data_IF_673456341012
#
_entry.id   IF_673456341012
#
_cell.length_a   1.000
_cell.length_b   1.000
_cell.length_c   1.000
_cell.angle_alpha   90.00
_cell.angle_beta   90.00
_cell.angle_gamma   90.00
#
_symmetry.space_group_name_H-M   'P 1'
#
loop_
_entity.id
_entity.type
_entity.pdbx_description
1 polymer ?
#
# COMPACT_ATOMS: atom_id res chain seq x y z
N UNK A 1 13.39 21.86 21.77
CA UNK A 1 12.44 20.80 22.00
C UNK A 1 12.75 19.70 21.06
N UNK A 2 13.16 18.44 20.79
CA UNK A 2 13.63 17.71 19.88
C UNK A 2 12.88 16.73 20.19
N UNK A 3 11.52 16.55 19.55
CA UNK A 3 10.65 14.89 19.96
C UNK A 3 11.34 14.03 19.50
N UNK A 4 11.66 12.93 20.30
CA UNK A 4 12.03 11.59 20.55
C UNK A 4 11.65 10.68 19.24
N UNK A 5 12.65 11.15 18.31
CA UNK A 5 12.14 10.45 16.79
C UNK A 5 12.23 8.90 17.26
N UNK A 6 11.91 8.22 18.18
CA UNK A 6 12.17 6.79 18.83
C UNK A 6 11.50 5.86 18.06
N UNK A 7 12.25 4.99 16.96
CA UNK A 7 12.09 3.90 16.04
C UNK A 7 11.32 2.64 17.13
N UNK A 8 10.12 2.34 17.36
CA UNK A 8 9.26 1.54 18.13
C UNK A 8 9.03 0.34 16.62
N UNK A 9 10.08 -0.52 16.92
CA UNK A 9 10.14 -1.56 16.25
C UNK A 9 8.63 -2.65 16.61
N UNK A 10 8.22 -2.36 17.35
CA UNK A 10 6.70 -3.36 17.47
C UNK A 10 5.40 -2.52 16.05
N UNK A 11 5.59 -1.20 16.57
CA UNK A 11 4.56 -0.29 15.41
C UNK A 11 5.02 -0.88 14.16
N UNK A 12 6.40 -0.68 14.00
CA UNK A 12 6.93 -0.89 12.45
C UNK A 12 6.59 -2.33 11.89
N UNK A 13 6.64 -3.47 12.64
CA UNK A 13 6.17 -4.51 12.29
C UNK A 13 5.15 -4.52 12.52
N UNK A 14 4.32 -4.05 13.14
CA UNK A 14 2.28 -4.05 12.79
C UNK A 14 1.74 -3.38 11.74
N UNK A 15 2.57 -2.36 11.19
CA UNK A 15 2.15 -1.85 10.03
C UNK A 15 3.12 -2.18 8.80
N UNK A 16 4.22 -2.66 8.73
CA UNK A 16 3.86 -4.40 7.18
C UNK A 16 3.49 -5.05 7.55
N UNK A 17 2.83 -5.72 8.55
CA UNK A 17 1.65 -6.59 8.92
C UNK A 17 0.41 -6.00 7.90
N UNK A 18 0.15 -5.06 8.22
CA UNK A 18 -1.39 -4.27 7.99
C UNK A 18 -1.17 -4.32 6.26
N UNK A 19 -0.27 -3.76 5.63
CA UNK A 19 0.54 -3.10 4.17
C UNK A 19 -0.03 -4.86 3.51
N UNK A 20 0.74 -6.01 4.14
CA UNK A 20 0.75 -7.16 3.35
C UNK A 20 -0.26 -8.04 4.08
N UNK A 21 -1.41 -7.61 4.85
CA UNK A 21 -2.48 -8.58 5.31
C UNK A 21 -2.13 -9.35 5.85
N UNK A 22 -0.74 -9.59 7.14
CA UNK A 22 -0.89 -10.25 7.38
C UNK A 22 -1.54 -10.35 8.86
N UNK A 23 -1.62 -11.44 9.95
CA UNK A 23 -2.30 -11.70 10.94
C UNK A 23 -1.52 -12.08 12.34
N UNK A 24 -0.23 -13.09 11.49
CA UNK A 24 0.46 -13.15 12.76
C UNK A 24 2.22 -12.96 12.39
N UNK A 25 2.64 -12.95 13.51
CA UNK A 25 4.03 -12.72 13.27
C UNK A 25 4.77 -13.70 12.75
N UNK A 26 4.59 -15.46 12.95
CA UNK A 26 4.88 -16.57 11.66
C UNK A 26 4.89 -16.47 10.14
N UNK A 27 3.76 -15.61 9.43
CA UNK A 27 3.02 -15.31 8.51
C UNK A 27 4.68 -14.45 7.94
N UNK A 28 4.46 -13.35 8.75
CA UNK A 28 5.77 -12.01 8.50
C UNK A 28 7.22 -12.98 8.40
N UNK A 29 7.66 -13.69 9.01
CA UNK A 29 8.81 -14.29 9.02
C UNK A 29 9.21 -15.22 8.19
N UNK A 30 8.08 -15.74 7.38
CA UNK A 30 8.01 -16.54 6.33
C UNK A 30 8.27 -15.68 5.33
N UNK A 31 8.05 -14.81 5.32
CA UNK A 31 7.97 -13.69 3.77
C UNK A 31 9.04 -12.98 3.82
N UNK A 32 9.41 -12.94 5.10
CA UNK A 32 10.83 -12.34 5.30
C UNK A 32 12.53 -13.71 5.21
N UNK A 33 11.82 -14.41 5.18
CA UNK A 33 12.47 -15.64 5.07
C UNK A 33 13.55 -15.55 6.28
N UNK A 34 12.99 -15.65 7.50
CA UNK A 34 13.71 -15.74 9.01
C UNK A 34 12.83 -17.01 9.53
N UNK A 35 13.50 -17.13 10.79
CA UNK A 35 12.93 -18.15 11.92
C UNK A 35 11.78 -16.91 12.27
N UNK A 36 10.63 -17.37 13.00
CA UNK A 36 9.61 -17.13 13.68
C UNK A 36 10.46 -16.08 15.01
N UNK A 37 11.42 -17.03 15.77
CA UNK A 37 12.01 -16.59 16.82
C UNK A 37 12.80 -15.22 16.68
N UNK A 38 12.74 -14.85 15.69
CA UNK A 38 13.74 -13.73 15.38
C UNK A 38 12.79 -12.60 15.71
N UNK A 39 11.56 -12.48 15.27
CA UNK A 39 10.79 -11.77 15.06
C UNK A 39 10.55 -11.37 16.37
N UNK A 40 10.81 -12.46 17.27
CA UNK A 40 10.58 -11.89 19.08
C UNK A 40 11.49 -11.90 19.59
N UNK A 41 12.52 -12.07 19.01
CA UNK A 41 14.27 -11.11 19.43
C UNK A 41 14.01 -9.93 18.85
N UNK A 42 14.08 -9.45 17.47
CA UNK A 42 13.74 -8.09 17.36
C UNK A 42 12.75 -7.43 18.30
N UNK A 43 11.41 -7.66 18.40
CA UNK A 43 10.98 -7.26 19.59
C UNK A 43 11.05 -6.99 20.85
N UNK A 44 12.10 -7.59 21.15
CA UNK A 44 12.56 -7.60 22.97
C UNK A 44 13.61 -7.08 23.00
N UNK A 45 14.54 -6.72 21.64
CA UNK A 45 15.88 -6.25 21.60
C UNK A 45 15.56 -4.70 21.38
N UNK A 46 14.45 -4.34 20.46
CA UNK A 46 13.95 -3.38 20.23
C UNK A 46 15.13 -2.58 19.03
N UNK A 47 15.44 -3.66 17.95
CA UNK A 47 15.95 -3.63 17.28
C UNK A 47 15.74 -4.67 15.83
N UNK A 48 15.44 -3.93 14.58
CA UNK A 48 15.20 -4.56 13.38
C UNK A 48 16.12 -4.71 12.39
N UNK A 49 16.13 -5.54 11.48
CA UNK A 49 16.61 -5.50 10.35
C UNK A 49 15.79 -4.56 9.57
N UNK A 50 15.73 -3.36 9.49
CA UNK A 50 15.33 -2.34 8.75
C UNK A 50 15.87 -2.68 7.17
N UNK A 51 16.74 -2.96 6.75
CA UNK A 51 17.50 -3.29 4.86
C UNK A 51 15.73 -4.17 5.09
N UNK A 52 15.98 -5.41 5.27
CA UNK A 52 15.29 -6.45 5.06
C UNK A 52 13.36 -6.07 5.20
N UNK A 53 12.84 -5.36 5.79
CA UNK A 53 12.00 -4.87 6.02
C UNK A 53 11.47 -3.05 4.60
N UNK A 54 12.46 -2.60 4.34
CA UNK A 54 12.53 -1.29 3.14
C UNK A 54 12.71 -2.38 1.91
N UNK A 55 13.21 -3.35 1.70
CA UNK A 55 13.30 -4.28 0.43
C UNK A 55 11.78 -5.08 0.44
N UNK A 56 11.69 -5.73 1.56
CA UNK A 56 9.95 -5.72 1.26
C UNK A 56 8.68 -4.15 0.90
N UNK A 57 8.86 -3.79 1.54
CA UNK A 57 8.00 -2.19 1.25
C UNK A 57 8.17 -1.25 0.22
N UNK A 58 9.46 -1.82 -0.72
CA UNK A 58 10.35 -0.75 -1.94
C UNK A 58 9.06 -0.90 -2.98
N UNK A 59 8.32 -1.94 -3.13
CA UNK A 59 7.61 -2.42 -4.36
C UNK A 59 6.13 -1.97 -4.28
N UNK A 60 6.09 -2.04 -3.11
CA UNK A 60 4.50 -1.25 -2.61
C UNK A 60 4.25 -0.04 -2.69
N UNK A 61 4.91 1.05 -3.00
CA UNK A 61 5.05 2.03 -2.55
C UNK A 61 4.72 3.06 -1.09
N UNK A 62 4.76 2.38 -0.43
CA UNK A 62 4.72 3.15 0.68
C UNK A 62 5.53 4.02 1.39
N UNK A 63 5.15 5.18 1.89
CA UNK A 63 5.09 6.00 2.63
C UNK A 63 6.74 5.56 3.98
N UNK A 64 7.88 6.01 3.69
CA UNK A 64 9.03 5.34 4.63
C UNK A 64 8.76 6.28 5.82
N UNK A 65 8.18 7.40 6.02
CA UNK A 65 7.85 8.30 6.82
C UNK A 65 6.63 7.55 7.68
N UNK A 66 5.74 7.04 7.05
CA UNK A 66 4.38 6.40 7.72
C UNK A 66 4.95 4.85 8.37
N UNK A 67 5.89 4.32 7.61
CA UNK A 67 5.98 3.09 7.64
C UNK A 67 7.12 3.12 9.16
N UNK A 68 8.07 4.04 9.31
CA UNK A 68 8.90 4.13 10.09
C UNK A 68 8.78 4.85 11.31
N UNK A 69 7.69 6.29 11.49
CA UNK A 69 7.30 6.87 12.39
C UNK A 69 5.97 7.34 12.48
N UNK A 70 5.19 6.75 11.54
CA UNK A 70 3.59 6.85 11.43
C UNK A 70 3.04 8.27 11.16
N UNK A 71 4.05 9.02 10.72
CA UNK A 71 3.89 10.59 10.12
C UNK A 71 3.31 10.62 8.42
N UNK A 72 2.59 11.25 8.44
CA UNK A 72 2.28 11.40 6.63
C UNK A 72 0.93 10.10 6.33
N UNK A 73 0.82 10.25 4.99
CA UNK A 73 0.14 9.16 4.49
C UNK A 73 0.33 7.69 4.67
N UNK A 74 0.40 6.82 4.33
CA UNK A 74 0.09 5.16 4.40
C UNK A 74 0.94 5.34 3.26
N UNK A 75 0.42 5.29 1.87
CA UNK A 75 1.09 4.72 0.56
C UNK A 75 1.73 6.21 0.15
N UNK A 76 2.61 6.46 -0.69
CA UNK A 76 3.12 7.30 -1.67
C UNK A 76 2.13 7.35 -2.82
N UNK A 77 1.38 8.61 -3.47
CA UNK A 77 0.93 8.28 -4.93
C UNK A 77 1.76 7.96 -5.86
N UNK A 78 2.02 6.95 -6.25
CA UNK A 78 3.34 7.26 -7.40
C UNK A 78 2.99 8.42 -8.07
N UNK A 79 4.68 8.96 -8.03
CA UNK A 79 4.48 10.14 -8.09
C UNK A 79 4.25 10.75 -10.19
N UNK A 80 3.77 9.46 -10.75
CA UNK A 80 3.27 9.80 -12.31
C UNK A 80 2.07 8.95 -12.08
N UNK A 81 1.03 8.44 -11.01
CA UNK A 81 -0.02 7.81 -11.13
C UNK A 81 -1.11 8.74 -12.57
N UNK A 82 -1.28 7.98 -13.15
CA UNK A 82 -2.56 9.04 -14.25
C UNK A 82 -3.47 9.43 -13.90
N UNK A 83 -4.39 8.19 -12.60
CA UNK A 83 -5.04 8.15 -11.77
C UNK A 83 -5.22 9.52 -10.38
N UNK A 84 -4.21 9.88 -10.63
CA UNK A 84 -4.28 11.00 -9.62
C UNK A 84 -4.62 12.23 -10.66
N UNK A 85 -4.15 12.61 -11.91
CA UNK A 85 -4.30 13.46 -12.90
C UNK A 85 -5.74 13.72 -13.01
N UNK A 86 -6.53 12.23 -13.07
CA UNK A 86 -7.85 12.49 -13.73
C UNK A 86 -9.15 12.57 -12.74
N UNK A 87 -8.46 12.05 -11.41
CA UNK A 87 -9.37 12.39 -10.43
C UNK A 87 -9.33 13.97 -10.24
N UNK A 88 -8.31 14.63 -10.08
CA UNK A 88 -7.87 15.98 -10.32
C UNK A 88 -9.09 16.71 -11.20
N UNK A 89 -9.08 16.24 -12.52
CA UNK A 89 -9.52 16.30 -13.91
C UNK A 89 -11.17 15.62 -13.73
N UNK A 90 -11.64 15.37 -12.63
CA UNK A 90 -13.09 15.05 -12.09
C UNK A 90 -13.53 15.73 -11.34
N UNK A 91 -12.58 16.53 -10.38
CA UNK A 91 -13.54 17.32 -9.41
C UNK A 91 -13.55 18.70 -10.00
N UNK A 92 -12.48 18.90 -10.96
CA UNK A 92 -12.72 19.98 -11.72
C UNK A 92 -13.95 20.44 -12.82
N UNK A 93 -14.55 19.23 -12.80
CA UNK A 93 -15.58 19.25 -14.14
C UNK A 93 -17.03 19.37 -13.29
N UNK A 94 -17.55 19.95 -14.20
CA UNK A 94 -19.37 20.25 -13.80
C UNK A 94 -20.32 18.58 -13.58
N UNK A 95 -21.31 18.51 -13.01
CA UNK A 95 -21.66 17.16 -12.68
C UNK A 95 -22.62 16.23 -14.12
N UNK A 96 -22.33 17.85 -14.84
CA UNK A 96 -22.97 17.16 -16.14
C UNK A 96 -21.81 16.42 -17.00
N UNK A 97 -20.63 16.87 -16.99
CA UNK A 97 -19.20 15.90 -17.30
C UNK A 97 -19.03 14.96 -17.09
N UNK A 98 -19.19 15.10 -15.38
CA UNK A 98 -19.06 13.97 -14.84
C UNK A 98 -19.64 12.80 -15.10
N UNK A 99 -20.83 12.94 -15.66
CA UNK A 99 -21.96 12.20 -15.78
C UNK A 99 -21.82 11.20 -17.00
N UNK A 100 -21.11 12.17 -17.73
CA UNK A 100 -20.92 11.51 -19.73
C UNK A 100 -19.81 10.89 -19.77
N UNK A 101 -18.53 11.27 -18.18
CA UNK A 101 -17.37 10.10 -18.55
C UNK A 101 -17.82 9.08 -17.83
N UNK A 102 -18.77 9.04 -16.97
CA UNK A 102 -19.11 7.95 -16.21
C UNK A 102 -19.73 6.62 -17.10
N UNK A 103 -20.62 7.29 -18.10
CA UNK A 103 -21.52 6.82 -19.08
C UNK A 103 -21.03 5.76 -20.14
N UNK A 104 -19.62 6.53 -20.25
CA UNK A 104 -18.54 5.94 -21.30
C UNK A 104 -17.80 4.97 -20.66
N UNK A 105 -17.26 5.14 -19.35
CA UNK A 105 -16.14 4.39 -18.88
C UNK A 105 -17.53 2.98 -18.56
N UNK A 106 -19.04 2.77 -18.29
CA UNK A 106 -19.70 1.86 -17.60
C UNK A 106 -19.29 1.31 -19.82
N UNK A 107 -20.38 1.70 -20.47
CA UNK A 107 -20.16 1.40 -21.86
C UNK A 107 -18.96 0.56 -22.09
N UNK A 108 -17.58 1.30 -21.49
CA UNK A 108 -16.33 0.25 -22.52
C UNK A 108 -15.84 -1.06 -21.40
N UNK A 109 -16.55 -0.87 -20.34
CA UNK A 109 -16.56 -2.34 -19.23
C UNK A 109 -17.60 -3.49 -20.10
N UNK A 110 -18.83 -2.86 -19.78
CA UNK A 110 -19.95 -3.98 -20.77
C UNK A 110 -19.32 -4.52 -22.13
N UNK A 111 -18.75 -3.56 -22.68
CA UNK A 111 -18.17 -4.03 -23.83
C UNK A 111 -17.06 -5.09 -23.71
N UNK A 112 -16.02 -4.90 -22.60
CA UNK A 112 -14.94 -5.73 -22.41
C UNK A 112 -16.18 -7.23 -21.99
N UNK A 113 -16.62 -6.79 -21.18
CA UNK A 113 -17.56 -8.59 -20.44
C UNK A 113 -18.48 -9.03 -21.88
N UNK A 114 -19.06 -8.48 -22.95
CA UNK A 114 -19.73 -9.13 -24.08
C UNK A 114 -17.84 -9.72 -24.85
N UNK A 115 -16.95 -9.20 -25.23
CA UNK A 115 -15.74 -10.02 -26.07
C UNK A 115 -15.48 -10.82 -24.91
N UNK A 116 -15.53 -10.88 -23.78
CA UNK A 116 -14.95 -12.37 -22.81
C UNK A 116 -16.14 -13.01 -23.05
N UNK A 117 -16.93 -13.25 -22.94
CA UNK A 117 -18.34 -14.03 -23.30
C UNK A 117 -18.12 -14.33 -24.79
N UNK A 118 -17.66 -13.68 -25.97
CA UNK A 118 -17.91 -14.56 -26.99
C UNK A 118 -16.62 -15.38 -27.21
N UNK A 119 -15.21 -14.96 -26.42
CA UNK A 119 -14.25 -16.02 -26.69
C UNK A 119 -13.80 -17.02 -25.61
N UNK A 120 -15.12 -17.15 -24.86
CA UNK A 120 -15.54 -18.51 -24.16
C UNK A 120 -16.42 -19.43 -24.99
N UNK A 121 -17.25 -19.17 -25.56
CA UNK A 121 -18.22 -19.71 -26.34
C UNK A 121 -17.61 -20.43 -27.93
#
# INVERSE_FOLDING_TARGET
MSRDNVLHVHNILMRVKLILNLKTDAELAKILEIKPTTISAWKRRGNIDLNKIITLCNPMNVSMDWLLYGKGEECIPAANDPTEKIIKMLESMTDEQRRDVLKYVEKEKLWEEVIKRQKLA
#
